data_IF_460223838852
#
_entry.id   IF_460223838852
#
_cell.length_a   1.000
_cell.length_b   1.000
_cell.length_c   1.000
_cell.angle_alpha   90.00
_cell.angle_beta   90.00
_cell.angle_gamma   90.00
#
_symmetry.space_group_name_H-M   'P 1'
#
loop_
_entity.id
_entity.type
_entity.pdbx_description
1 polymer ?
#
# COMPACT_ATOMS: atom_id res chain seq x y z
N UNK A 1 5.51 10.35 -18.70
CA UNK A 1 5.34 9.50 -17.18
C UNK A 1 6.53 9.13 -16.63
N UNK A 2 7.43 9.70 -15.50
CA UNK A 2 8.22 8.99 -14.97
C UNK A 2 7.88 8.29 -13.86
N UNK A 3 9.18 7.39 -13.53
CA UNK A 3 9.13 6.50 -13.07
C UNK A 3 8.40 6.37 -11.82
N UNK A 4 8.34 7.44 -10.77
CA UNK A 4 7.76 7.53 -9.15
C UNK A 4 6.44 8.25 -9.30
N UNK A 5 6.16 8.92 -10.96
CA UNK A 5 4.67 8.55 -11.40
C UNK A 5 3.91 7.38 -11.63
N UNK A 6 4.76 6.33 -11.92
CA UNK A 6 4.14 5.07 -12.40
C UNK A 6 4.01 4.37 -10.82
N UNK A 7 5.12 4.38 -9.72
CA UNK A 7 5.00 4.00 -8.85
C UNK A 7 4.08 4.59 -7.92
N UNK A 8 3.47 6.21 -7.98
CA UNK A 8 2.39 6.63 -7.57
C UNK A 8 0.92 5.90 -8.15
N UNK A 9 0.93 5.67 -9.37
CA UNK A 9 -0.16 4.76 -10.03
C UNK A 9 -0.10 3.26 -9.06
N UNK A 10 1.04 2.73 -9.20
CA UNK A 10 1.03 0.96 -8.43
C UNK A 10 0.36 1.37 -7.16
N UNK A 11 0.59 1.99 -6.14
CA UNK A 11 -0.04 1.79 -4.91
C UNK A 11 -1.38 3.11 -5.07
N UNK A 12 -1.50 3.64 -6.05
CA UNK A 12 -2.97 3.98 -6.29
C UNK A 12 -4.32 3.03 -6.40
N UNK A 13 -3.28 2.01 -7.35
CA UNK A 13 -4.30 0.77 -7.54
C UNK A 13 -4.05 0.40 -6.79
N UNK A 14 -3.24 -0.65 -5.72
CA UNK A 14 -3.16 -1.15 -4.38
C UNK A 14 -4.24 -0.75 -3.10
N UNK A 15 -4.10 0.58 -2.88
CA UNK A 15 -5.11 1.80 -1.95
C UNK A 15 -6.63 1.11 -2.59
N UNK A 16 -6.83 1.35 -4.13
CA UNK A 16 -8.14 1.30 -5.05
C UNK A 16 -8.75 -0.24 -3.94
N UNK A 17 -8.05 -1.19 -4.36
CA UNK A 17 -8.08 -2.42 -4.04
C UNK A 17 -8.42 -2.73 -2.73
N UNK A 18 -7.71 -1.83 -1.56
CA UNK A 18 -7.79 -1.95 -0.57
C UNK A 18 -9.22 -1.64 0.23
N UNK A 19 -9.40 -0.56 -0.72
CA UNK A 19 -10.73 -0.05 -0.75
C UNK A 19 -12.02 -0.74 -1.05
N UNK A 20 -12.23 -1.72 -1.80
CA UNK A 20 -12.83 -2.59 -2.66
C UNK A 20 -13.09 -3.55 -1.75
N UNK A 21 -12.28 -3.64 -1.08
CA UNK A 21 -12.33 -5.22 -0.10
C UNK A 21 -12.53 -4.57 1.19
N UNK A 22 -12.17 -3.07 1.67
CA UNK A 22 -13.21 -2.87 2.74
C UNK A 22 -14.59 -2.73 2.60
N UNK A 23 -14.98 -2.35 1.53
CA UNK A 23 -16.01 -2.26 0.87
C UNK A 23 -17.13 -3.46 0.91
N UNK A 24 -15.93 -4.46 0.62
CA UNK A 24 -17.07 -5.81 0.41
C UNK A 24 -17.19 -6.37 1.84
N UNK A 25 -16.54 -6.09 2.74
CA UNK A 25 -16.54 -6.46 3.99
C UNK A 25 -17.87 -5.56 4.61
N UNK A 26 -17.71 -4.26 4.54
CA UNK A 26 -18.77 -3.38 5.17
C UNK A 26 -20.11 -3.73 4.09
N UNK A 27 -20.42 -4.44 3.09
CA UNK A 27 -21.52 -4.96 2.78
C UNK A 27 -21.64 -6.75 2.83
N UNK A 28 -20.85 -7.42 3.63
CA UNK A 28 -21.23 -8.15 4.18
C UNK A 28 -20.88 -9.25 2.85
N UNK A 29 -20.36 -9.14 1.33
CA UNK A 29 -19.98 -9.49 0.12
C UNK A 29 -18.86 -10.69 0.93
N UNK A 30 -18.58 -11.63 0.43
CA UNK A 30 -17.18 -12.61 0.24
C UNK A 30 -16.61 -12.00 -0.19
N UNK A 31 -15.21 -11.94 0.36
CA UNK A 31 -14.20 -11.50 -0.76
C UNK A 31 -13.43 -12.77 -1.55
N UNK A 32 -12.96 -12.96 -2.88
CA UNK A 32 -12.81 -14.08 -3.58
C UNK A 32 -11.78 -14.39 -3.23
N UNK A 33 -10.85 -15.62 -2.83
CA UNK A 33 -9.64 -16.07 -2.56
C UNK A 33 -8.35 -14.97 -3.09
N UNK A 34 -8.41 -15.15 -4.30
CA UNK A 34 -7.24 -13.89 -4.86
C UNK A 34 -7.30 -12.65 -5.01
N UNK A 35 -8.46 -12.21 -4.13
CA UNK A 35 -7.98 -10.25 -4.27
C UNK A 35 -6.82 -10.02 -3.08
N UNK A 36 -7.42 -10.71 -2.15
CA UNK A 36 -6.22 -10.35 -0.51
C UNK A 36 -4.65 -11.31 -1.16
N UNK A 37 -4.87 -11.80 -1.63
CA UNK A 37 -3.56 -12.11 -2.50
C UNK A 37 -3.05 -11.52 -3.59
N UNK A 38 -3.45 -10.82 -4.34
CA UNK A 38 -3.18 -10.07 -5.37
C UNK A 38 -2.93 -8.93 -4.67
N UNK A 39 -4.11 -7.94 -3.83
CA UNK A 39 -3.37 -7.23 -2.86
C UNK A 39 -2.53 -6.82 -2.35
N UNK A 40 -1.63 -8.37 -1.61
CA UNK A 40 -0.59 -8.22 -0.92
C UNK A 40 0.76 -8.39 -1.72
N UNK A 41 0.47 -9.13 -2.90
CA UNK A 41 1.68 -9.52 -3.70
C UNK A 41 1.96 -8.02 -4.53
N UNK A 42 0.82 -7.22 -4.77
CA UNK A 42 0.82 -6.19 -5.40
C UNK A 42 1.71 -4.86 -4.49
N UNK A 43 1.06 -4.54 -3.62
CA UNK A 43 1.73 -4.03 -2.28
C UNK A 43 3.20 -4.19 -2.38
N UNK A 44 3.79 -5.40 -2.27
CA UNK A 44 5.23 -6.15 -2.43
C UNK A 44 5.88 -5.64 -3.47
N UNK A 45 4.94 -5.72 -4.91
CA UNK A 45 5.80 -5.54 -6.35
C UNK A 45 5.76 -3.61 -6.06
N UNK A 46 4.82 -2.95 -5.73
CA UNK A 46 5.16 -1.39 -5.90
C UNK A 46 6.14 -1.25 -5.02
N UNK A 47 6.24 -1.77 -3.65
CA UNK A 47 7.48 -1.82 -2.95
C UNK A 47 8.74 -2.04 -3.05
N UNK A 48 9.14 -2.90 -3.88
CA UNK A 48 10.07 -3.27 -4.74
C UNK A 48 9.91 -2.20 -6.07
N UNK A 49 9.40 -2.03 -6.35
CA UNK A 49 9.50 -1.06 -7.31
C UNK A 49 9.66 0.64 -6.83
N UNK A 50 8.99 1.24 -6.13
CA UNK A 50 9.30 2.27 -5.09
C UNK A 50 10.63 2.71 -5.14
N UNK A 51 10.92 1.19 -4.28
CA UNK A 51 12.49 1.34 -3.63
C UNK A 51 13.93 1.04 -4.89
N UNK A 52 13.55 0.31 -5.65
CA UNK A 52 14.68 0.28 -7.09
C UNK A 52 14.02 1.75 -7.65
N UNK A 53 13.33 2.78 -7.83
CA UNK A 53 13.23 4.15 -8.77
C UNK A 53 14.06 5.08 -7.53
N UNK A 54 13.90 4.78 -6.07
CA UNK A 54 14.60 5.62 -5.41
C UNK A 54 16.09 5.91 -5.64
N UNK A 55 17.01 4.22 -5.90
CA UNK A 55 17.73 4.05 -5.67
C UNK A 55 18.67 4.67 -7.34
N UNK A 56 17.46 4.56 -8.54
CA UNK A 56 18.50 5.16 -9.20
C UNK A 56 18.29 6.67 -9.38
N UNK A 57 17.61 7.58 -8.38
CA UNK A 57 17.77 9.06 -8.42
C UNK A 57 19.11 9.20 -7.47
N UNK A 58 19.46 8.10 -6.70
CA UNK A 58 20.70 8.57 -5.99
C UNK A 58 21.05 9.61 -4.73
N UNK A 59 21.54 10.61 -4.76
CA UNK A 59 21.56 11.69 -3.89
C UNK A 59 20.41 12.77 -4.44
N UNK A 60 19.71 12.94 -5.46
CA UNK A 60 19.03 13.28 -6.13
C UNK A 60 17.57 12.98 -6.26
N UNK A 61 17.26 11.84 -5.46
CA UNK A 61 16.18 10.98 -4.66
C UNK A 61 15.61 12.50 -3.75
N UNK A 62 14.11 12.77 -3.65
CA UNK A 62 13.72 13.86 -2.77
C UNK A 62 13.52 12.87 -1.55
N UNK A 63 13.82 13.42 -0.32
CA UNK A 63 13.49 12.28 0.75
C UNK A 63 12.02 12.11 1.22
N UNK A 64 10.68 12.90 0.30
CA UNK A 64 9.74 12.39 0.85
C UNK A 64 9.21 10.71 0.04
N UNK A 65 10.48 10.51 -0.63
CA UNK A 65 10.49 9.57 -1.92
C UNK A 65 10.71 8.34 -0.36
N UNK A 66 11.49 8.96 -0.11
CA UNK A 66 11.90 7.78 0.95
C UNK A 66 11.31 7.37 2.04
N UNK A 67 10.49 8.57 2.63
CA UNK A 67 9.49 8.68 3.71
C UNK A 67 8.42 7.99 3.00
N UNK A 68 8.13 7.95 1.97
CA UNK A 68 6.67 7.26 1.43
C UNK A 68 7.22 5.99 0.87
N UNK A 69 8.43 5.37 1.08
CA UNK A 69 8.69 4.24 1.49
C UNK A 69 8.85 3.63 2.44
N UNK A 70 9.05 3.87 3.37
CA UNK A 70 9.31 3.52 4.58
C UNK A 70 7.49 3.52 5.34
N UNK A 71 6.90 4.55 4.93
CA UNK A 71 5.26 4.63 5.35
C UNK A 71 4.54 3.75 4.45
N UNK A 72 4.83 3.14 3.20
CA UNK A 72 4.16 1.85 2.73
C UNK A 72 5.02 0.64 3.09
N UNK A 73 6.11 0.56 3.36
CA UNK A 73 7.04 -0.67 4.25
C UNK A 73 5.57 -0.83 4.90
N UNK A 74 6.25 -0.29 6.00
CA UNK A 74 5.16 -0.39 7.76
C UNK A 74 3.71 -0.84 7.24
N UNK A 75 3.54 -0.20 6.72
CA UNK A 75 1.87 -0.73 6.09
C UNK A 75 2.02 -1.92 5.59
N UNK A 76 3.03 -2.58 4.72
CA UNK A 76 2.52 -3.77 4.59
C UNK A 76 2.82 -4.62 5.92
N UNK A 77 3.98 -4.47 6.15
CA UNK A 77 4.69 -5.40 7.37
C UNK A 77 3.51 -5.28 8.73
N UNK A 78 3.18 -4.31 9.00
CA UNK A 78 1.34 -4.12 9.77
C UNK A 78 0.43 -5.52 9.15
N UNK A 79 0.18 -4.97 7.76
CA UNK A 79 -0.90 -6.05 6.87
C UNK A 79 -0.66 -7.33 6.88
N UNK A 80 0.34 -7.82 7.19
CA UNK A 80 0.92 -9.09 7.03
C UNK A 80 0.80 -9.74 8.87
N UNK A 81 1.52 -8.73 9.52
CA UNK A 81 1.52 -9.36 10.64
C UNK A 81 -0.23 -9.39 11.94
N UNK A 82 -1.00 -8.06 10.78
CA UNK A 82 -2.06 -7.81 11.77
C UNK A 82 -3.23 -8.63 10.95
N UNK A 83 -3.31 -8.94 10.00
CA UNK A 83 -3.97 -9.44 8.70
C UNK A 83 -4.02 -11.19 8.74
N UNK A 84 -2.63 -11.52 8.08
CA UNK A 84 -2.00 -12.59 8.22
C UNK A 84 -1.73 -13.51 9.37
N UNK A 85 -0.81 -13.03 10.39
CA UNK A 85 -0.89 -13.47 11.57
C UNK A 85 -1.71 -13.55 12.98
N UNK A 86 -2.26 -12.14 13.00
CA UNK A 86 -2.81 -12.21 14.40
C UNK A 86 -4.02 -12.06 14.39
N UNK A 87 -4.60 -11.71 13.06
CA UNK A 87 -6.07 -12.00 13.16
C UNK A 87 -6.75 -12.58 11.86
N UNK A 88 -6.14 -13.47 11.17
CA UNK A 88 -6.41 -14.25 10.24
C UNK A 88 -7.75 -14.39 9.79
N UNK A 89 -8.95 -14.76 10.57
CA UNK A 89 -10.45 -14.25 10.31
C UNK A 89 -11.25 -13.54 10.36
N UNK A 90 -10.78 -12.67 11.37
CA UNK A 90 -11.85 -11.36 11.63
C UNK A 90 -11.02 -10.27 12.15
N UNK A 91 -10.16 -9.43 11.01
CA UNK A 91 -9.95 -8.48 10.65
C UNK A 91 -10.67 -7.12 11.60
N UNK A 92 -10.27 -6.68 13.07
CA UNK A 92 -11.03 -5.16 13.56
C UNK A 92 -11.06 -4.49 12.44
N UNK A 93 -12.34 -3.99 12.61
CA UNK A 93 -12.46 -2.71 11.62
C UNK A 93 -11.65 -1.84 11.70
N UNK A 94 -11.10 -1.38 13.05
CA UNK A 94 -10.37 -0.38 13.52
C UNK A 94 -9.14 -0.45 12.67
N UNK A 95 -8.53 -1.97 12.82
CA UNK A 95 -7.21 -2.16 12.09
C UNK A 95 -7.58 -1.94 10.24
N UNK A 96 -8.52 -2.18 9.86
CA UNK A 96 -8.54 -2.24 8.04
C UNK A 96 -8.17 -0.64 8.16
N UNK A 97 -8.88 0.11 9.16
CA UNK A 97 -9.47 1.31 8.74
C UNK A 97 -7.63 2.02 9.21
N UNK A 98 -6.95 1.55 9.92
CA UNK A 98 -5.45 2.19 10.70
C UNK A 98 -4.87 2.01 9.09
N UNK A 99 -4.46 0.36 8.79
CA UNK A 99 -3.84 -0.19 7.36
C UNK A 99 -4.17 1.07 6.50
N UNK A 100 -5.54 1.35 6.09
CA UNK A 100 -5.88 2.43 4.83
C UNK A 100 -5.20 3.31 5.11
N UNK A 101 -5.25 3.93 6.45
CA UNK A 101 -4.77 5.40 7.04
C UNK A 101 -3.24 5.84 6.62
N UNK A 102 -2.82 4.37 6.90
CA UNK A 102 -1.19 3.93 6.60
C UNK A 102 -0.79 4.50 4.98
N UNK A 103 -1.74 3.29 4.27
CA UNK A 103 -1.56 3.87 2.76
C UNK A 103 -2.19 4.77 2.29
N UNK A 104 -3.06 5.60 2.88
CA UNK A 104 -3.47 7.15 2.13
C UNK A 104 -2.04 7.98 2.41
N UNK A 105 -1.44 8.28 4.02
CA UNK A 105 -0.05 8.70 3.88
C UNK A 105 0.75 8.46 3.02
N UNK A 106 1.16 7.50 2.52
CA UNK A 106 1.94 6.82 1.61
C UNK A 106 1.99 7.48 0.59
N UNK A 107 1.00 7.51 -0.02
CA UNK A 107 0.09 8.40 -1.23
C UNK A 107 0.64 9.65 -1.37
N UNK A 108 -0.30 10.35 0.16
CA UNK A 108 0.17 11.33 -0.05
C UNK A 108 1.14 12.00 0.02
N UNK A 109 2.44 11.64 0.84
CA UNK A 109 3.50 11.64 0.53
C UNK A 109 4.26 11.77 -1.23
N UNK A 110 3.72 10.49 -1.86
CA UNK A 110 4.70 9.79 -2.89
C UNK A 110 3.92 10.63 -3.83
N UNK A 111 2.83 11.96 -3.66
CA UNK A 111 1.63 12.65 -4.67
C UNK A 111 2.61 13.72 -4.57
N UNK A 112 3.52 14.67 -3.47
CA UNK A 112 4.12 15.52 -3.50
C UNK A 112 5.63 15.51 -4.59
N UNK A 113 5.85 13.91 -4.35
CA UNK A 113 7.13 13.84 -5.53
C UNK A 113 6.80 13.42 -6.90
N UNK A 114 5.84 13.40 -6.87
CA UNK A 114 5.34 12.67 -8.25
C UNK A 114 4.08 13.56 -9.38
N UNK A 115 4.21 15.12 -8.67
CA UNK A 115 3.31 15.84 -9.37
C UNK A 115 3.61 16.95 -8.81
#
# INVERSE_FOLDING_TARGET
MTHIQIAFLFFAAIAAGGLLMAGMILAKIKIPSFIPIGHGLGGLAALGFLFWVNLQGGDATPDLAWWALVVFASGFVGGLLFFRVLFKQSAPLFLIAGHGSVAALGLYLLYGVAF
#
